data_IF_359092756480
#
_entry.id   IF_359092756480
#
_cell.length_a   1.000
_cell.length_b   1.000
_cell.length_c   1.000
_cell.angle_alpha   90.00
_cell.angle_beta   90.00
_cell.angle_gamma   90.00
#
_symmetry.space_group_name_H-M   'P 1'
#
loop_
_entity.id
_entity.type
_entity.pdbx_description
1 polymer ?
#
# COMPACT_ATOMS: atom_id res chain seq x y z
N UNK A 1 -62.29 33.29 48.31
CA UNK A 1 -63.52 31.84 48.27
C UNK A 1 -62.84 30.77 46.90
N UNK A 2 -62.55 29.98 47.07
CA UNK A 2 -61.73 28.86 46.11
C UNK A 2 -62.85 28.28 45.16
N UNK A 3 -62.14 28.87 43.93
CA UNK A 3 -62.28 27.80 43.02
C UNK A 3 -61.04 28.17 41.90
N UNK A 4 -60.20 27.62 41.39
CA UNK A 4 -59.66 25.71 41.38
C UNK A 4 -59.86 24.96 40.05
N UNK A 5 -58.69 24.66 39.68
CA UNK A 5 -58.61 23.35 38.33
C UNK A 5 -58.26 24.65 37.04
N UNK A 6 -57.93 24.08 35.90
CA UNK A 6 -56.57 22.99 35.66
C UNK A 6 -55.93 23.15 34.03
N UNK A 7 -54.87 22.39 34.11
CA UNK A 7 -54.51 22.40 32.54
C UNK A 7 -54.08 23.03 31.60
N UNK A 8 -52.89 23.17 30.98
CA UNK A 8 -52.13 22.09 30.76
C UNK A 8 -50.70 22.70 30.32
N UNK A 9 -49.67 21.31 30.31
CA UNK A 9 -48.13 21.77 30.23
C UNK A 9 -47.46 21.74 29.04
N UNK A 10 -46.28 21.93 28.81
CA UNK A 10 -45.76 21.53 27.95
C UNK A 10 -45.78 22.26 26.52
N UNK A 11 -44.99 22.79 25.78
CA UNK A 11 -43.18 23.08 25.16
C UNK A 11 -43.01 21.91 24.59
N UNK A 12 -42.72 22.74 23.14
CA UNK A 12 -42.02 21.81 21.99
C UNK A 12 -41.01 23.00 21.27
N UNK A 13 -39.29 22.87 21.28
CA UNK A 13 -38.91 24.10 20.95
C UNK A 13 -38.00 23.37 19.26
N UNK A 14 -38.23 24.60 18.49
CA UNK A 14 -37.62 24.32 16.96
C UNK A 14 -36.24 24.86 16.58
N UNK A 15 -35.82 24.75 16.54
CA UNK A 15 -34.42 25.67 15.88
C UNK A 15 -33.76 24.85 15.07
N UNK A 16 -34.16 25.78 13.44
CA UNK A 16 -33.35 25.61 12.62
C UNK A 16 -32.14 25.46 12.33
N UNK A 17 -30.79 24.81 13.00
CA UNK A 17 -29.52 25.16 12.89
C UNK A 17 -29.18 24.09 11.43
N UNK A 18 -29.43 25.54 10.61
CA UNK A 18 -28.72 25.07 9.47
C UNK A 18 -27.21 24.55 9.18
N UNK A 19 -26.41 23.59 9.78
CA UNK A 19 -25.13 23.85 10.09
C UNK A 19 -24.14 22.85 8.62
N UNK A 20 -24.37 23.47 7.68
CA UNK A 20 -24.05 22.51 6.55
C UNK A 20 -22.72 22.12 6.52
N UNK A 21 -22.51 20.76 6.70
CA UNK A 21 -21.13 20.08 6.96
C UNK A 21 -20.32 19.91 5.60
N UNK A 22 -19.49 20.73 4.86
CA UNK A 22 -18.96 20.47 3.85
C UNK A 22 -18.21 19.51 4.13
N UNK A 23 -18.17 18.33 3.64
CA UNK A 23 -18.04 17.12 3.59
C UNK A 23 -16.92 17.24 2.32
N UNK A 24 -15.66 17.81 2.62
CA UNK A 24 -14.90 17.87 1.67
C UNK A 24 -14.56 16.56 0.71
N UNK A 25 -14.82 15.86 0.05
CA UNK A 25 -14.90 14.54 -0.75
C UNK A 25 -13.08 14.92 -1.28
N UNK A 26 -12.55 14.09 -0.87
CA UNK A 26 -11.26 13.83 -1.35
C UNK A 26 -11.01 13.47 -2.80
N UNK A 27 -10.66 13.98 -3.77
CA UNK A 27 -11.21 13.34 -5.07
C UNK A 27 -9.85 12.19 -4.86
N UNK A 28 -9.73 10.84 -4.85
CA UNK A 28 -8.80 9.75 -5.00
C UNK A 28 -9.07 9.58 -6.01
N UNK A 29 -7.63 10.15 -6.96
CA UNK A 29 -7.53 10.07 -8.51
C UNK A 29 -7.15 8.59 -8.43
N UNK A 30 -7.85 7.50 -9.32
CA UNK A 30 -7.62 6.64 -9.47
C UNK A 30 -6.22 6.62 -10.14
N UNK A 31 -4.99 5.92 -9.69
CA UNK A 31 -4.01 5.81 -9.77
C UNK A 31 -3.91 5.18 -11.20
N UNK A 32 -3.38 5.96 -12.01
CA UNK A 32 -3.06 5.19 -13.77
C UNK A 32 -2.26 4.23 -13.80
N UNK A 33 -2.68 2.77 -13.37
CA UNK A 33 -1.51 1.76 -14.03
C UNK A 33 -1.03 1.71 -14.83
N UNK A 34 0.21 1.04 -15.16
CA UNK A 34 0.80 1.17 -16.62
C UNK A 34 -0.10 -0.33 -17.12
N UNK A 35 0.54 -0.47 -18.23
CA UNK A 35 -0.28 -2.25 -19.07
C UNK A 35 0.98 -2.74 -18.65
N UNK A 36 0.20 -4.18 -18.43
CA UNK A 36 1.30 -4.99 -17.28
C UNK A 36 1.07 -5.19 -15.99
N UNK A 37 0.85 -4.43 -15.14
CA UNK A 37 0.80 -4.27 -14.15
C UNK A 37 -0.69 -5.04 -13.14
N UNK A 38 -0.14 -6.20 -12.54
CA UNK A 38 -1.04 -7.28 -12.31
C UNK A 38 -2.24 -6.93 -11.88
N UNK A 39 -3.64 -6.59 -11.50
CA UNK A 39 -4.45 -5.79 -10.69
C UNK A 39 -4.51 -7.00 -9.18
N UNK A 40 -3.62 -8.11 -8.89
CA UNK A 40 -4.10 -8.97 -7.77
C UNK A 40 -2.54 -8.12 -6.62
N UNK A 41 -1.73 -7.45 -7.34
CA UNK A 41 -0.73 -6.45 -6.89
C UNK A 41 -0.64 -5.02 -6.61
N UNK A 42 -1.50 -4.19 -7.37
CA UNK A 42 -1.78 -2.96 -7.41
C UNK A 42 -1.89 -2.24 -5.92
N UNK A 43 -1.13 -1.56 -5.75
CA UNK A 43 -1.13 -0.74 -4.64
C UNK A 43 -0.13 -0.61 -3.28
N UNK A 44 -0.71 -0.37 -2.29
CA UNK A 44 0.16 -0.60 -1.03
C UNK A 44 -0.71 -1.65 -0.06
N UNK A 45 1.00 -2.21 0.29
CA UNK A 45 1.05 -3.78 1.30
C UNK A 45 1.77 -3.16 2.38
N UNK A 46 1.56 -3.74 3.63
CA UNK A 46 1.95 -3.26 4.77
C UNK A 46 2.60 -4.80 5.74
N UNK A 47 3.17 -4.86 6.55
CA UNK A 47 3.73 -6.10 7.64
C UNK A 47 2.80 -5.34 9.12
N UNK A 48 1.64 -6.44 9.51
CA UNK A 48 1.84 -6.17 11.10
C UNK A 48 2.59 -5.40 11.35
N UNK A 49 2.70 -4.37 12.57
CA UNK A 49 3.43 -3.29 13.37
C UNK A 49 4.20 -4.22 14.28
N UNK A 50 5.65 -4.55 14.42
CA UNK A 50 6.25 -5.31 14.68
C UNK A 50 7.51 -4.65 15.52
N UNK A 51 7.89 -4.22 17.00
CA UNK A 51 9.49 -3.83 17.65
C UNK A 51 9.05 -2.21 16.76
N UNK A 52 7.60 -1.77 16.95
CA UNK A 52 8.08 0.06 16.37
C UNK A 52 8.13 0.06 15.26
N UNK A 53 8.60 -0.77 14.29
CA UNK A 53 8.73 -1.06 12.63
C UNK A 53 7.73 -1.43 11.95
N UNK A 54 7.77 -1.00 10.85
CA UNK A 54 6.46 -1.63 9.40
C UNK A 54 7.22 -1.13 8.41
N UNK A 55 7.10 -2.23 7.50
CA UNK A 55 7.37 -2.47 6.30
C UNK A 55 6.39 -2.22 5.17
N UNK A 56 6.61 -1.78 4.15
CA UNK A 56 5.73 -1.47 3.11
C UNK A 56 6.10 -1.87 1.78
N UNK A 57 5.11 -2.42 0.75
CA UNK A 57 5.17 -2.78 -0.68
C UNK A 57 4.32 -1.72 -1.29
N UNK A 58 4.92 -0.86 -1.65
CA UNK A 58 3.96 0.21 -2.60
C UNK A 58 4.64 0.02 -4.22
N UNK A 59 3.59 -1.20 -4.22
CA UNK A 59 3.49 -1.47 -6.31
C UNK A 59 3.23 0.06 -6.75
N UNK A 60 3.64 0.41 -7.76
CA UNK A 60 3.46 1.56 -8.60
C UNK A 60 2.57 1.52 -9.62
N UNK A 61 3.56 2.50 -10.49
CA UNK A 61 3.17 2.81 -12.27
C UNK A 61 4.02 2.29 -13.15
N UNK A 62 5.28 2.46 -13.13
CA UNK A 62 6.21 2.05 -13.46
C UNK A 62 7.17 1.60 -11.97
N UNK A 63 7.19 1.30 -11.19
CA UNK A 63 8.17 1.31 -9.71
C UNK A 63 7.36 0.26 -8.96
N UNK A 64 8.78 -0.41 -8.18
CA UNK A 64 8.13 -1.30 -7.27
C UNK A 64 9.17 -0.65 -6.03
N UNK A 65 8.82 -0.86 -4.80
CA UNK A 65 9.94 -0.27 -3.66
C UNK A 65 8.92 -1.49 -2.20
N UNK A 66 9.71 -2.37 -1.94
CA UNK A 66 9.86 -3.14 -0.93
C UNK A 66 10.13 -2.89 0.32
N UNK A 67 11.23 -2.18 0.44
CA UNK A 67 11.85 -1.79 1.90
C UNK A 67 11.59 -0.04 2.13
N UNK A 68 10.63 0.39 1.77
CA UNK A 68 9.80 2.01 2.43
C UNK A 68 9.37 1.64 4.01
N UNK A 69 10.15 1.73 4.86
CA UNK A 69 9.89 1.44 6.67
C UNK A 69 9.45 2.68 7.05
N UNK A 70 8.18 2.55 8.47
CA UNK A 70 7.62 3.58 9.09
C UNK A 70 8.05 3.10 10.05
N UNK A 71 8.71 4.02 11.16
CA UNK A 71 9.19 4.06 12.55
C UNK A 71 7.75 4.70 13.29
N UNK A 72 6.98 3.74 14.05
CA UNK A 72 5.76 4.36 15.20
C UNK A 72 6.09 4.73 16.06
N UNK A 73 7.42 5.24 17.10
CA UNK A 73 7.67 5.85 17.74
C UNK A 73 7.90 7.23 17.24
N UNK A 74 9.13 7.33 16.06
CA UNK A 74 9.22 8.74 15.47
C UNK A 74 7.95 9.37 14.70
N UNK A 75 7.44 8.73 14.66
CA UNK A 75 6.16 8.98 13.08
C UNK A 75 6.83 8.89 11.91
N UNK A 76 8.19 8.83 11.61
CA UNK A 76 8.67 8.79 11.02
C UNK A 76 8.55 7.60 9.28
N UNK A 77 9.11 8.39 8.37
CA UNK A 77 9.26 7.41 7.18
C UNK A 77 11.01 7.43 6.89
N UNK A 78 11.56 6.27 7.08
CA UNK A 78 12.65 5.93 6.54
C UNK A 78 12.84 5.32 5.58
N UNK A 79 13.07 6.03 4.39
CA UNK A 79 13.27 5.82 2.72
C UNK A 79 14.25 5.70 1.92
N UNK A 80 14.13 4.49 1.42
CA UNK A 80 14.85 4.33 0.04
C UNK A 80 14.08 4.68 -0.89
N UNK A 81 14.16 5.94 -1.57
CA UNK A 81 13.39 5.80 -3.21
C UNK A 81 13.29 5.07 -3.89
N UNK A 82 12.54 4.27 -4.21
CA UNK A 82 12.04 3.16 -5.13
C UNK A 82 13.47 2.18 -5.14
N UNK A 83 12.98 1.29 -5.43
CA UNK A 83 14.39 0.26 -5.06
C UNK A 83 14.11 -0.46 -6.61
N UNK A 84 12.71 -0.31 -7.42
CA UNK A 84 13.23 -0.61 -8.44
C UNK A 84 12.36 0.46 -9.73
N UNK A 85 12.42 0.58 -10.92
CA UNK A 85 11.90 1.27 -11.65
C UNK A 85 12.08 0.23 -12.77
N UNK A 86 11.10 1.10 -14.25
CA UNK A 86 10.73 0.13 -15.34
C UNK A 86 10.44 -0.80 -15.62
N UNK A 87 9.36 -1.35 -14.18
CA UNK A 87 8.97 -3.20 -13.98
C UNK A 87 8.26 -3.46 -14.54
N UNK A 88 9.03 -4.56 -15.17
CA UNK A 88 8.18 -5.79 -15.79
C UNK A 88 7.66 -6.94 -15.10
N UNK A 89 6.14 -6.95 -15.23
CA UNK A 89 5.83 -8.21 -14.75
C UNK A 89 5.48 -9.41 -15.12
N UNK A 90 5.70 -10.89 -15.01
CA UNK A 90 4.98 -11.92 -14.93
C UNK A 90 4.37 -12.82 -14.33
N UNK A 91 3.44 -13.61 -14.75
CA UNK A 91 2.39 -14.35 -14.19
C UNK A 91 1.96 -15.46 -15.18
N UNK A 92 1.93 -16.72 -14.09
CA UNK A 92 1.62 -17.91 -15.15
C UNK A 92 -0.15 -18.04 -14.28
N UNK A 93 -0.83 -18.24 -15.37
CA UNK A 93 -2.14 -18.49 -15.32
C UNK A 93 -2.24 -19.50 -14.04
N UNK A 94 -3.36 -19.76 -13.03
CA UNK A 94 -3.48 -20.56 -11.84
C UNK A 94 -2.65 -20.37 -10.21
N UNK A 95 -0.75 -19.31 -10.62
CA UNK A 95 0.17 -19.24 -10.08
C UNK A 95 -0.60 -18.35 -9.06
N UNK A 96 0.47 -18.93 -7.64
CA UNK A 96 0.52 -17.89 -6.56
C UNK A 96 1.51 -16.47 -6.83
N UNK A 97 2.36 -17.42 -7.85
CA UNK A 97 3.89 -16.69 -7.67
C UNK A 97 3.43 -15.66 -8.99
N UNK A 98 3.88 -14.66 -8.79
CA UNK A 98 4.66 -13.23 -9.90
C UNK A 98 5.77 -13.36 -10.02
N UNK A 99 6.43 -12.82 -11.03
CA UNK A 99 8.01 -12.56 -11.41
C UNK A 99 7.90 -10.86 -11.54
N UNK A 100 8.91 -10.32 -10.98
CA UNK A 100 8.86 -8.83 -11.60
C UNK A 100 10.68 -8.48 -11.69
N UNK A 101 11.06 -7.96 -12.66
CA UNK A 101 11.95 -7.39 -13.19
C UNK A 101 12.66 -5.78 -13.09
N UNK A 102 12.69 -5.23 -12.87
CA UNK A 102 13.18 -3.63 -12.84
C UNK A 102 14.27 -3.53 -13.62
N UNK A 103 14.71 -1.75 -13.60
CA UNK A 103 16.32 -1.22 -13.13
C UNK A 103 16.52 -0.90 -11.81
N UNK A 104 17.78 -1.20 -10.91
CA UNK A 104 17.89 -0.36 -9.80
C UNK A 104 17.67 1.23 -9.86
N UNK A 105 17.32 1.96 -8.77
CA UNK A 105 17.08 3.22 -8.30
C UNK A 105 18.70 4.08 -9.07
N UNK A 106 19.49 3.37 -8.35
CA UNK A 106 20.93 4.23 -8.11
C UNK A 106 22.17 3.81 -9.28
N UNK A 107 21.62 2.63 -10.21
CA UNK A 107 22.42 2.07 -10.98
C UNK A 107 21.58 1.92 -12.00
N UNK A 108 20.63 2.69 -12.47
CA UNK A 108 19.99 2.05 -14.02
C UNK A 108 20.84 2.12 -15.51
N UNK A 109 20.42 1.00 -16.12
CA UNK A 109 20.93 0.62 -17.06
C UNK A 109 22.20 -0.21 -16.36
N UNK A 110 22.66 -0.24 -15.54
CA UNK A 110 23.81 -1.06 -15.13
C UNK A 110 23.10 -2.11 -14.21
N UNK A 111 22.46 -2.25 -13.35
CA UNK A 111 21.57 -3.26 -12.55
C UNK A 111 20.67 -3.40 -12.89
N UNK A 112 19.47 -4.69 -12.60
CA UNK A 112 18.69 -4.84 -13.10
C UNK A 112 18.12 -6.08 -11.84
N UNK A 113 17.39 -6.29 -11.26
CA UNK A 113 16.89 -7.03 -9.93
C UNK A 113 15.35 -8.07 -10.10
N UNK A 114 15.52 -8.73 -9.85
CA UNK A 114 14.63 -9.68 -9.96
C UNK A 114 13.73 -10.49 -8.75
N UNK A 115 12.26 -10.40 -8.26
CA UNK A 115 11.84 -10.43 -7.20
C UNK A 115 10.30 -11.72 -7.42
N UNK A 116 10.81 -12.40 -6.90
CA UNK A 116 9.54 -13.08 -7.07
C UNK A 116 8.46 -12.74 -5.46
N UNK A 117 7.53 -12.88 -5.95
CA UNK A 117 6.45 -11.87 -4.76
C UNK A 117 5.36 -13.65 -4.34
N UNK A 118 4.93 -13.91 -4.07
CA UNK A 118 4.19 -14.84 -3.59
C UNK A 118 2.76 -14.02 -2.55
N UNK A 119 1.39 -14.46 -3.49
CA UNK A 119 0.12 -13.84 -3.28
C UNK A 119 -1.17 -14.64 -2.79
N UNK A 120 -1.41 -14.47 -1.62
CA UNK A 120 -2.73 -15.45 -1.61
C UNK A 120 -3.86 -14.72 -0.69
N UNK A 121 -4.77 -14.39 -1.18
CA UNK A 121 -5.72 -13.81 -0.84
C UNK A 121 -5.33 -12.42 -0.52
N UNK A 122 -5.63 -11.78 0.58
CA UNK A 122 -5.03 -10.12 0.48
C UNK A 122 -3.97 -10.19 1.91
N UNK A 123 -2.72 -11.03 1.36
CA UNK A 123 -1.38 -10.64 2.29
C UNK A 123 -0.46 -11.66 1.06
N UNK A 124 0.64 -11.06 0.96
CA UNK A 124 2.16 -11.47 -0.01
C UNK A 124 3.33 -11.64 0.50
N UNK A 125 3.84 -11.87 0.57
CA UNK A 125 5.44 -12.12 0.75
C UNK A 125 6.09 -12.18 -0.45
N UNK A 126 7.60 -11.76 -0.27
CA UNK A 126 8.43 -11.72 -1.74
C UNK A 126 9.96 -12.14 -0.89
N UNK A 127 10.91 -12.38 -2.16
CA UNK A 127 12.01 -12.09 -1.89
C UNK A 127 12.76 -12.09 -3.06
N UNK A 128 14.45 -11.23 -3.40
CA UNK A 128 15.21 -11.16 -4.07
C UNK A 128 15.31 -12.26 -4.77
N UNK A 129 15.48 -12.79 -5.90
CA UNK A 129 15.71 -14.10 -6.80
C UNK A 129 16.52 -13.92 -7.67
N UNK A 130 17.55 -12.94 -7.91
CA UNK A 130 18.87 -12.80 -7.95
C UNK A 130 18.88 -11.26 -8.88
N UNK A 131 19.85 -10.73 -9.22
CA UNK A 131 20.61 -9.75 -10.16
C UNK A 131 21.35 -9.92 -11.33
N UNK A 132 21.18 -9.15 -12.02
CA UNK A 132 22.42 -8.78 -13.21
C UNK A 132 22.95 -6.84 -13.26
N UNK A 133 23.89 -7.38 -13.90
CA UNK A 133 25.24 -6.04 -13.06
C UNK A 133 26.02 -6.10 -15.06
N UNK A 134 25.58 -5.57 -15.68
CA UNK A 134 26.28 -5.39 -16.99
C UNK A 134 26.27 -6.78 -17.54
N UNK A 135 24.92 -7.05 -17.40
CA UNK A 135 24.53 -8.31 -18.36
C UNK A 135 24.52 -9.70 -17.39
N UNK A 136 25.68 -9.66 -16.97
CA UNK A 136 26.11 -10.92 -15.83
C UNK A 136 25.14 -11.27 -14.96
N UNK A 137 24.18 -12.39 -14.47
CA UNK A 137 23.50 -12.61 -13.76
C UNK A 137 23.52 -13.69 -12.87
N UNK A 138 23.18 -13.18 -11.40
CA UNK A 138 23.89 -13.98 -10.21
C UNK A 138 22.10 -14.16 -9.59
N UNK A 139 21.77 -15.55 -9.46
CA UNK A 139 20.78 -15.91 -8.42
C UNK A 139 21.31 -15.72 -6.97
N UNK A 140 19.81 -15.32 -6.77
CA UNK A 140 20.11 -14.90 -4.89
C UNK A 140 19.37 -16.02 -4.15
N UNK A 141 19.87 -16.27 -3.29
CA UNK A 141 19.11 -17.31 -2.70
C UNK A 141 18.41 -17.33 -1.08
N UNK A 142 17.93 -16.10 -1.30
CA UNK A 142 17.29 -15.39 0.30
C UNK A 142 16.29 -15.81 0.58
N UNK A 143 16.02 -15.96 1.72
CA UNK A 143 14.46 -16.57 2.14
C UNK A 143 13.11 -15.64 2.09
N UNK A 144 12.27 -16.29 1.85
CA UNK A 144 10.96 -14.81 1.64
C UNK A 144 11.05 -14.19 2.91
N UNK A 145 10.90 -13.00 3.00
CA UNK A 145 10.67 -11.80 3.81
C UNK A 145 9.03 -12.12 4.83
N UNK A 146 8.89 -11.04 5.61
CA UNK A 146 7.96 -11.14 6.37
C UNK A 146 6.51 -11.26 5.20
N UNK A 147 5.31 -11.52 6.15
CA UNK A 147 4.00 -11.36 5.38
C UNK A 147 3.41 -10.22 5.42
N UNK A 148 3.43 -8.94 4.24
CA UNK A 148 2.34 -8.19 4.19
C UNK A 148 1.02 -8.76 4.14
N UNK A 149 0.55 -7.81 4.04
CA UNK A 149 -0.84 -7.21 4.17
C UNK A 149 -1.86 -6.31 3.43
N UNK A 150 -2.58 -6.55 2.74
CA UNK A 150 -3.18 -5.55 2.24
C UNK A 150 -3.42 -4.14 2.88
N UNK A 151 -3.32 -3.12 2.07
CA UNK A 151 -2.66 -1.52 3.29
C UNK A 151 -4.19 -1.28 4.09
#
# INVERSE_FOLDING_TARGET
>A
MQVKHHWYLMAATVVLAFTGVFSIATTTQAATWHAGTPTALRGVWRTKTAHSMRYYIHVGKSTYNDEQVYDTKTHSYITDPFRLTQVVYHHKSGSHYYYIKGAHNTEPGTKKVYYVVHKVGNKLKEREYGQSVKGHYTKISVKYGPWHYKA
#
